data_IF_342749677002
#
_entry.id   IF_342749677002
#
_cell.length_a   1.000
_cell.length_b   1.000
_cell.length_c   1.000
_cell.angle_alpha   90.00
_cell.angle_beta   90.00
_cell.angle_gamma   90.00
#
_symmetry.space_group_name_H-M   'P 1'
#
loop_
_entity.id
_entity.type
_entity.pdbx_description
1 polymer ?
#
# COMPACT_ATOMS: atom_id res chain seq x y z
N UNK A 1 2.51 -51.30 -55.27
CA UNK A 1 1.39 -51.63 -54.31
C UNK A 1 1.53 -49.65 -53.57
N UNK A 2 0.98 -49.06 -54.31
CA UNK A 2 0.89 -47.24 -53.85
C UNK A 2 0.06 -47.16 -53.19
N UNK A 3 1.00 -46.39 -52.30
CA UNK A 3 0.50 -45.51 -51.16
C UNK A 3 1.03 -44.45 -51.00
N UNK A 4 0.28 -43.54 -51.26
CA UNK A 4 0.13 -41.94 -51.09
C UNK A 4 -0.07 -41.66 -49.50
N UNK A 5 1.25 -41.38 -48.88
CA UNK A 5 1.23 -40.52 -47.55
C UNK A 5 0.83 -39.34 -47.86
N UNK A 6 -0.28 -38.85 -47.06
CA UNK A 6 -1.02 -37.02 -47.06
C UNK A 6 -0.04 -36.35 -45.73
N UNK A 7 0.74 -35.40 -46.75
CA UNK A 7 1.11 -34.46 -45.67
C UNK A 7 -0.33 -33.71 -44.96
N UNK A 8 0.04 -34.12 -43.51
CA UNK A 8 -1.09 -33.40 -42.82
C UNK A 8 -0.68 -31.85 -41.99
N UNK A 9 -1.20 -30.83 -42.34
CA UNK A 9 -1.02 -29.74 -42.14
C UNK A 9 -1.43 -29.68 -40.42
N UNK A 10 -0.60 -29.19 -39.38
CA UNK A 10 -0.75 -29.26 -38.60
C UNK A 10 -1.06 -27.24 -38.24
N UNK A 11 -2.31 -26.83 -38.29
CA UNK A 11 -2.49 -25.07 -37.76
C UNK A 11 -2.71 -25.49 -36.88
N UNK A 12 -1.51 -24.87 -35.84
CA UNK A 12 -1.13 -24.29 -35.10
C UNK A 12 -1.76 -23.02 -34.69
N UNK A 13 -3.28 -23.15 -34.18
CA UNK A 13 -4.04 -22.43 -33.81
C UNK A 13 -3.16 -21.46 -32.20
N UNK A 14 -2.71 -20.62 -32.67
CA UNK A 14 -2.39 -19.84 -31.69
C UNK A 14 -3.35 -19.24 -31.09
N UNK A 15 -3.98 -19.82 -30.22
CA UNK A 15 -4.68 -18.90 -29.34
C UNK A 15 -3.95 -17.78 -28.40
N UNK A 16 -4.69 -16.62 -28.50
CA UNK A 16 -4.14 -15.81 -27.64
C UNK A 16 -4.50 -15.35 -26.81
N UNK A 17 -4.18 -16.45 -25.93
CA UNK A 17 -3.89 -15.97 -24.35
C UNK A 17 -3.88 -14.43 -24.20
N UNK A 18 -4.80 -13.42 -24.24
CA UNK A 18 -5.12 -12.24 -23.80
C UNK A 18 -4.26 -12.37 -22.63
N UNK A 19 -3.09 -11.52 -22.13
CA UNK A 19 -2.57 -10.94 -21.68
C UNK A 19 -3.97 -9.86 -21.18
N UNK A 20 -4.69 -9.94 -20.08
CA UNK A 20 -5.29 -9.00 -19.35
C UNK A 20 -4.40 -8.36 -18.76
N UNK A 21 -3.89 -6.80 -19.49
CA UNK A 21 -3.11 -6.05 -18.89
C UNK A 21 -4.10 -5.76 -17.71
N UNK A 22 -3.97 -6.49 -16.55
CA UNK A 22 -3.98 -5.93 -15.24
C UNK A 22 -3.78 -3.98 -15.09
N UNK A 23 -4.92 -3.57 -15.57
CA UNK A 23 -4.33 -2.48 -15.58
C UNK A 23 -4.44 -1.79 -14.10
N UNK A 24 -3.09 -1.19 -14.06
CA UNK A 24 -2.33 -1.20 -12.66
C UNK A 24 -3.49 -0.03 -12.20
N UNK A 25 -4.07 -0.39 -11.39
CA UNK A 25 -5.35 1.55 -11.07
C UNK A 25 -4.17 1.87 -10.82
N UNK A 26 -3.95 3.66 -10.91
CA UNK A 26 -2.91 4.66 -10.46
C UNK A 26 -3.81 4.82 -9.39
N UNK A 27 -2.74 5.48 -8.40
CA UNK A 27 -3.15 6.09 -7.45
C UNK A 27 -4.01 7.52 -7.34
N UNK A 28 -4.86 6.94 -6.91
CA UNK A 28 -6.29 8.36 -6.77
C UNK A 28 -6.12 9.81 -6.22
N UNK A 29 -5.22 9.57 -5.34
CA UNK A 29 -3.99 11.07 -4.40
C UNK A 29 -2.82 11.37 -5.95
N UNK A 30 -2.38 12.74 -5.19
CA UNK A 30 -1.26 13.14 -6.14
C UNK A 30 -0.35 12.30 -5.43
N UNK A 31 0.72 11.65 -6.11
CA UNK A 31 1.46 11.05 -5.31
C UNK A 31 2.50 11.89 -4.94
N UNK A 32 3.00 12.95 -5.20
CA UNK A 32 3.62 14.05 -4.23
C UNK A 32 3.17 14.04 -3.15
N UNK A 33 1.94 14.39 -2.89
CA UNK A 33 1.10 14.59 -1.66
C UNK A 33 1.57 13.50 -0.62
N UNK A 34 2.04 12.49 -1.21
CA UNK A 34 2.11 10.93 -0.24
C UNK A 34 4.07 11.16 0.44
N UNK A 35 4.41 11.70 -0.38
CA UNK A 35 6.17 12.27 -0.10
C UNK A 35 6.76 12.88 0.92
N UNK A 36 7.56 12.27 1.60
CA UNK A 36 8.07 12.99 2.87
C UNK A 36 7.77 12.40 4.23
N UNK A 37 8.03 13.11 5.34
CA UNK A 37 7.55 12.30 6.56
C UNK A 37 5.82 12.76 7.34
N UNK A 38 5.25 11.44 7.65
CA UNK A 38 3.86 11.76 8.38
C UNK A 38 4.08 11.03 9.70
N UNK A 39 3.52 12.27 10.39
CA UNK A 39 3.74 12.27 12.03
C UNK A 39 2.43 11.33 12.42
N UNK A 40 2.35 10.13 13.11
CA UNK A 40 0.88 9.78 13.84
C UNK A 40 0.41 10.66 14.75
N UNK A 41 -0.67 11.66 14.74
CA UNK A 41 -1.67 12.63 15.91
C UNK A 41 -2.36 11.85 16.46
N UNK A 42 -3.12 10.95 15.83
CA UNK A 42 -4.33 10.23 16.54
C UNK A 42 -4.62 9.24 15.99
N UNK A 43 -5.35 8.04 16.91
CA UNK A 43 -5.89 7.04 16.87
C UNK A 43 -7.16 6.97 17.38
N UNK A 44 -8.41 6.13 16.70
CA UNK A 44 -9.12 5.96 16.95
C UNK A 44 -9.27 4.70 17.80
N UNK A 45 -10.34 5.01 18.94
CA UNK A 45 -10.47 3.78 20.19
C UNK A 45 -12.17 3.77 20.42
N UNK A 46 -12.64 2.79 20.37
CA UNK A 46 -14.14 2.96 20.76
C UNK A 46 -15.22 4.28 20.34
N UNK A 47 -14.66 4.52 18.96
CA UNK A 47 -15.85 5.53 18.39
C UNK A 47 -15.09 7.33 18.40
N UNK A 48 -13.72 7.17 19.35
CA UNK A 48 -13.35 8.50 19.74
C UNK A 48 -12.24 8.47 18.90
N UNK A 49 -11.62 9.83 18.77
CA UNK A 49 -9.75 10.00 18.38
C UNK A 49 -9.56 10.35 19.85
N UNK A 50 -8.87 9.61 19.95
CA UNK A 50 -7.27 9.57 20.75
C UNK A 50 -6.00 10.47 20.18
N UNK A 51 -6.03 11.61 20.91
CA UNK A 51 -4.43 12.41 20.71
C UNK A 51 -3.07 11.56 21.60
N UNK A 52 -2.49 11.55 20.75
CA UNK A 52 -1.39 10.60 20.77
C UNK A 52 -0.44 11.51 21.17
N UNK A 53 -0.47 13.00 20.55
CA UNK A 53 1.22 13.93 20.78
C UNK A 53 0.91 14.41 22.46
N UNK A 54 0.14 14.02 22.99
CA UNK A 54 -0.23 14.29 24.44
C UNK A 54 0.09 13.60 25.53
N UNK A 55 0.39 13.86 27.02
CA UNK A 55 0.19 12.43 27.95
C UNK A 55 -1.15 12.32 28.16
N UNK A 56 -1.38 11.14 28.63
CA UNK A 56 -0.92 9.76 29.09
C UNK A 56 -0.16 9.29 27.27
N UNK A 57 -0.60 9.31 26.41
CA UNK A 57 -0.27 8.78 25.24
C UNK A 57 0.81 9.22 24.40
N UNK A 58 1.63 9.54 24.82
CA UNK A 58 2.92 9.49 23.74
C UNK A 58 3.28 8.33 23.70
N UNK A 59 3.69 7.30 24.38
CA UNK A 59 4.27 6.19 24.05
C UNK A 59 3.32 5.40 22.94
N UNK A 60 2.38 5.73 22.44
CA UNK A 60 1.88 5.51 21.44
C UNK A 60 2.29 6.17 20.09
N UNK A 61 3.53 7.10 19.93
CA UNK A 61 4.16 8.08 18.91
C UNK A 61 4.85 6.68 18.00
N UNK A 62 4.24 7.12 16.53
CA UNK A 62 4.78 6.66 15.57
C UNK A 62 5.20 7.86 14.17
N UNK A 63 5.80 7.33 13.46
CA UNK A 63 6.45 8.08 12.25
C UNK A 63 6.20 7.07 11.24
N UNK A 64 6.13 7.88 9.49
CA UNK A 64 6.69 7.15 8.39
C UNK A 64 7.17 8.28 7.65
N UNK A 65 8.41 7.75 6.97
CA UNK A 65 8.88 8.50 5.59
C UNK A 65 8.47 7.98 4.84
N UNK A 66 7.42 8.30 3.15
CA UNK A 66 7.76 8.09 1.81
C UNK A 66 9.04 8.90 1.04
N UNK A 67 9.67 7.92 0.31
CA UNK A 67 10.79 8.84 -0.30
C UNK A 67 10.11 8.58 -1.77
N UNK A 68 10.41 9.57 -2.57
CA UNK A 68 10.09 9.15 -4.08
C UNK A 68 10.43 8.58 -5.04
N UNK A 69 11.48 7.41 -4.49
CA UNK A 69 12.30 6.43 -5.34
C UNK A 69 11.42 5.16 -4.93
N UNK A 70 10.33 5.07 -4.05
CA UNK A 70 10.00 3.83 -4.20
C UNK A 70 9.74 3.32 -2.35
N UNK A 71 11.05 4.02 -1.85
CA UNK A 71 11.01 3.42 -0.35
C UNK A 71 10.50 3.86 0.70
N UNK A 72 10.76 3.56 1.80
CA UNK A 72 10.00 3.95 3.03
C UNK A 72 10.71 3.92 4.55
N UNK A 73 10.72 4.48 5.36
CA UNK A 73 10.88 4.04 6.69
C UNK A 73 10.42 4.63 7.66
N UNK A 74 9.81 3.44 8.42
CA UNK A 74 9.00 3.92 10.08
C UNK A 74 9.36 3.44 10.85
N UNK A 75 8.89 4.31 12.02
CA UNK A 75 9.17 3.80 13.43
C UNK A 75 8.67 4.63 14.12
N UNK A 76 8.82 3.98 15.39
CA UNK A 76 7.80 4.00 16.94
C UNK A 76 6.99 3.09 17.25
N UNK A 77 5.67 3.35 17.93
CA UNK A 77 4.99 2.54 18.03
C UNK A 77 4.72 0.60 17.50
N UNK A 78 4.39 0.74 16.26
CA UNK A 78 4.13 -0.30 15.82
C UNK A 78 5.82 -0.87 15.18
N UNK A 79 6.63 -0.52 15.26
CA UNK A 79 7.90 -1.00 15.33
C UNK A 79 8.95 -0.08 14.46
N UNK A 80 10.28 -0.65 14.08
CA UNK A 80 11.14 0.00 13.03
C UNK A 80 11.52 -1.10 12.36
N UNK A 81 11.37 0.25 10.52
CA UNK A 81 11.76 -0.90 9.70
C UNK A 81 11.99 -0.10 8.48
N UNK A 82 12.52 -0.59 7.18
CA UNK A 82 12.34 0.37 5.91
C UNK A 82 12.38 -0.75 5.03
N UNK A 83 11.90 -0.39 3.56
CA UNK A 83 11.60 -1.16 2.43
C UNK A 83 11.36 -0.63 1.78
N UNK A 84 10.78 -1.34 0.81
CA UNK A 84 9.49 -0.76 -0.38
C UNK A 84 7.87 0.02 -0.01
N UNK A 85 7.18 0.49 -1.40
CA UNK A 85 6.22 0.90 -0.74
C UNK A 85 5.37 0.93 -2.39
N UNK A 86 3.69 0.68 -2.56
CA UNK A 86 3.13 0.65 -3.78
C UNK A 86 2.54 1.98 -3.40
N UNK A 87 1.78 2.41 -4.64
CA UNK A 87 0.50 3.16 -4.24
C UNK A 87 -0.47 2.81 -5.60
N UNK A 88 -1.63 2.11 -5.18
CA UNK A 88 -2.78 2.20 -5.86
C UNK A 88 -3.82 1.97 -5.89
N UNK A 89 -4.57 2.77 -6.71
CA UNK A 89 -6.30 2.88 -6.21
C UNK A 89 -6.30 4.42 -4.89
N UNK A 90 -6.86 4.27 -4.05
CA UNK A 90 -6.78 4.17 -2.64
C UNK A 90 -5.86 3.12 -1.54
N UNK A 91 -5.04 2.21 -1.94
CA UNK A 91 -4.14 2.06 -1.23
C UNK A 91 -2.86 2.56 -1.12
N UNK A 92 -2.28 2.48 -0.18
CA UNK A 92 -0.59 2.10 0.21
C UNK A 92 -0.40 0.86 0.66
N UNK A 93 0.50 -0.29 0.06
CA UNK A 93 1.23 -0.96 1.06
C UNK A 93 2.57 -1.16 0.89
N UNK A 94 3.41 -1.80 1.83
CA UNK A 94 4.61 -1.34 2.10
C UNK A 94 5.31 -3.08 2.34
N UNK A 95 6.41 -3.10 2.24
CA UNK A 95 6.84 -4.60 1.74
C UNK A 95 8.53 -4.24 2.65
N UNK A 96 8.94 -5.26 3.09
CA UNK A 96 10.20 -5.81 3.74
C UNK A 96 10.40 -7.30 3.32
N UNK A 97 11.58 -7.05 2.94
CA UNK A 97 12.12 -8.39 1.67
C UNK A 97 11.00 -8.83 0.86
N UNK A 98 10.27 -8.30 0.35
CA UNK A 98 8.76 -8.43 -0.43
C UNK A 98 7.90 -8.78 -0.01
N UNK A 99 8.11 -8.99 1.48
CA UNK A 99 6.82 -9.41 1.96
C UNK A 99 6.20 -8.32 2.14
N UNK A 100 4.36 -8.76 2.07
CA UNK A 100 3.59 -7.44 2.56
C UNK A 100 3.60 -7.23 3.80
N UNK A 101 3.77 -6.10 4.24
CA UNK A 101 3.47 -6.25 6.47
C UNK A 101 2.43 -4.82 6.60
N UNK A 102 2.70 -3.74 6.12
CA UNK A 102 1.43 -2.87 6.59
C UNK A 102 0.69 -2.30 5.15
N UNK A 103 -0.66 -2.47 4.73
CA UNK A 103 -1.46 -1.71 4.23
C UNK A 103 -2.37 -0.74 4.39
N UNK A 104 -2.19 0.33 4.00
CA UNK A 104 -3.24 2.12 4.35
C UNK A 104 -4.13 2.11 3.59
N UNK A 105 -5.16 1.97 3.74
CA UNK A 105 -6.32 2.38 2.69
C UNK A 105 -6.78 4.07 3.38
N UNK A 106 -6.49 4.97 2.25
CA UNK A 106 -6.62 6.50 2.72
C UNK A 106 -7.96 7.43 2.30
N UNK A 107 -8.45 7.98 3.44
CA UNK A 107 -9.79 8.38 2.57
C UNK A 107 -9.62 9.53 2.50
N UNK A 108 -8.15 10.31 3.34
CA UNK A 108 -8.27 11.45 2.39
C UNK A 108 -6.57 12.03 2.99
N UNK A 109 -6.27 12.93 2.12
CA UNK A 109 -4.79 13.70 2.21
C UNK A 109 -5.26 14.96 2.20
N UNK A 110 -5.17 15.87 2.75
CA UNK A 110 -5.65 17.21 2.27
C UNK A 110 -4.87 18.30 3.77
N UNK A 111 -4.15 19.64 3.35
CA UNK A 111 -3.76 20.49 4.26
C UNK A 111 -2.73 20.02 5.14
N UNK A 112 -2.06 18.71 4.66
CA UNK A 112 -1.09 17.96 5.35
C UNK A 112 -1.66 17.16 6.47
N UNK A 113 -3.10 16.96 6.75
CA UNK A 113 -3.70 15.77 7.43
C UNK A 113 -3.59 14.80 6.38
N UNK A 114 -3.50 13.48 6.83
CA UNK A 114 -4.16 12.17 6.02
C UNK A 114 -4.86 11.17 7.17
N UNK A 115 -6.08 10.71 6.79
CA UNK A 115 -7.13 10.00 7.90
C UNK A 115 -6.76 8.65 6.92
N UNK A 116 -5.84 7.79 7.91
CA UNK A 116 -5.95 6.24 6.78
C UNK A 116 -6.64 4.80 7.79
N UNK A 117 -7.01 3.82 7.42
CA UNK A 117 -7.11 2.81 7.97
C UNK A 117 -6.09 1.94 7.89
N UNK A 118 -5.33 1.98 8.79
CA UNK A 118 -3.92 1.10 9.00
C UNK A 118 -4.32 -0.69 8.72
N UNK A 119 -4.25 -1.80 8.32
CA UNK A 119 -4.49 -2.88 8.91
C UNK A 119 -2.68 -3.62 8.16
N UNK A 120 -2.67 -4.85 8.90
CA UNK A 120 -1.43 -6.28 8.86
C UNK A 120 -2.07 -6.82 7.57
N UNK A 121 -0.55 -7.29 6.78
CA UNK A 121 -1.10 -7.83 5.90
C UNK A 121 -1.22 -9.67 6.26
N UNK A 122 -2.60 -10.34 5.97
CA UNK A 122 -3.43 -11.67 5.96
C UNK A 122 -4.31 -11.02 7.30
N UNK A 123 -4.22 -9.69 7.76
CA UNK A 123 -5.20 -9.86 8.70
C UNK A 123 -6.51 -8.97 8.32
N UNK A 124 -7.32 -8.95 8.71
CA UNK A 124 -8.70 -8.51 8.09
C UNK A 124 -8.91 -6.71 9.86
N UNK A 125 -8.21 -7.18 10.28
CA UNK A 125 -8.45 -5.54 11.36
C UNK A 125 -7.83 -4.34 10.58
N UNK A 126 -8.68 -3.37 11.00
CA UNK A 126 -7.99 -2.30 10.82
C UNK A 126 -8.16 -1.24 11.89
N UNK A 127 -7.00 -0.70 12.29
CA UNK A 127 -6.62 0.84 12.90
C UNK A 127 -6.74 2.14 12.32
N UNK A 128 -8.29 3.07 12.66
CA UNK A 128 -8.25 4.25 12.19
C UNK A 128 -6.79 4.90 12.52
N UNK A 129 -5.95 5.77 11.77
CA UNK A 129 -5.53 6.33 12.51
C UNK A 129 -5.01 8.08 11.38
N UNK A 130 -4.60 9.01 12.27
CA UNK A 130 -4.56 10.23 11.53
C UNK A 130 -3.48 10.68 11.75
N UNK A 131 -2.86 11.33 10.52
CA UNK A 131 -1.20 11.36 10.41
C UNK A 131 -1.20 12.83 9.92
N UNK A 132 -0.10 13.90 10.62
CA UNK A 132 0.10 15.26 9.99
C UNK A 132 1.71 15.51 9.23
N UNK A 133 1.64 15.60 8.31
CA UNK A 133 2.84 15.98 7.70
C UNK A 133 3.86 16.80 8.34
N UNK A 134 5.10 16.40 8.48
CA UNK A 134 6.18 17.82 8.51
C UNK A 134 6.62 18.70 7.80
#
# INVERSE_FOLDING_TARGET
>A
MKKFLLLMAVICAVTFMGCEKDEQESFKFDIENLYGTWQGIAIQSNGEWIDITQPPHTNLAFSVVFYENGTYSGSGYFGNGSGTYKAEGDMIYTYIDGEELYRYKVHSISNGIAEVSMGVAGDNITLEIKLQKK
#
